data_IF_564212749351
#
_entry.id   IF_564212749351
#
_cell.length_a   1.000
_cell.length_b   1.000
_cell.length_c   1.000
_cell.angle_alpha   90.00
_cell.angle_beta   90.00
_cell.angle_gamma   90.00
#
_symmetry.space_group_name_H-M   'P 1'
#
loop_
_entity.id
_entity.type
_entity.pdbx_description
1 polymer ?
#
# COMPACT_ATOMS: atom_id res chain seq x y z
N UNK A 1 9.63 -1.70 -12.80
CA UNK A 1 8.04 -2.00 -13.83
C UNK A 1 8.03 -2.01 -15.37
N UNK A 2 9.16 -1.28 -16.01
CA UNK A 2 9.09 -2.08 -17.57
C UNK A 2 9.36 -3.09 -17.89
N UNK A 3 10.44 -3.79 -17.31
CA UNK A 3 11.31 -4.71 -17.25
C UNK A 3 10.18 -6.31 -17.17
N UNK A 4 9.38 -5.78 -15.92
CA UNK A 4 8.32 -6.89 -15.51
C UNK A 4 7.38 -6.97 -16.42
N UNK A 5 6.79 -6.10 -17.04
CA UNK A 5 5.68 -5.70 -17.83
C UNK A 5 6.28 -6.48 -19.26
N UNK A 6 7.18 -6.55 -19.81
CA UNK A 6 8.15 -7.08 -20.90
C UNK A 6 8.24 -8.33 -20.74
N UNK A 7 9.28 -8.65 -19.53
CA UNK A 7 9.47 -10.31 -19.49
C UNK A 7 7.68 -10.93 -19.39
N UNK A 8 7.21 -10.64 -18.49
CA UNK A 8 5.67 -10.92 -18.14
C UNK A 8 4.68 -11.74 -19.84
N UNK A 9 4.87 -9.87 -20.50
CA UNK A 9 4.01 -10.57 -21.74
C UNK A 9 4.60 -11.49 -22.38
N UNK A 10 6.25 -11.42 -22.53
CA UNK A 10 7.22 -12.30 -23.38
C UNK A 10 6.51 -13.70 -22.53
N UNK A 11 6.55 -13.62 -21.60
CA UNK A 11 6.47 -15.58 -21.01
C UNK A 11 4.79 -15.51 -21.09
N UNK A 12 3.60 -14.54 -21.21
CA UNK A 12 2.64 -14.76 -21.06
C UNK A 12 2.11 -15.54 -22.56
N UNK A 13 2.27 -14.26 -23.59
CA UNK A 13 1.71 -14.47 -24.79
C UNK A 13 2.63 -15.70 -26.20
N UNK A 14 3.73 -15.84 -25.77
CA UNK A 14 4.42 -17.20 -26.21
C UNK A 14 3.75 -18.41 -25.89
N UNK A 15 3.51 -18.96 -26.29
CA UNK A 15 2.23 -20.81 -25.88
C UNK A 15 3.45 -21.63 -25.17
N UNK A 16 4.54 -22.06 -25.80
CA UNK A 16 5.74 -22.64 -25.64
C UNK A 16 6.29 -22.41 -24.30
N UNK A 17 6.38 -21.44 -24.25
CA UNK A 17 7.36 -20.13 -23.12
C UNK A 17 6.07 -20.31 -21.76
N UNK A 18 4.87 -20.50 -21.80
CA UNK A 18 3.64 -20.04 -21.09
C UNK A 18 3.43 -21.48 -20.60
N UNK A 19 3.62 -22.88 -21.32
CA UNK A 19 3.27 -23.95 -21.07
C UNK A 19 4.35 -24.61 -20.42
N UNK A 20 5.64 -23.73 -20.44
CA UNK A 20 6.81 -24.65 -19.36
C UNK A 20 6.69 -23.65 -18.25
N UNK A 21 6.22 -22.00 -18.35
CA UNK A 21 6.02 -21.66 -16.78
C UNK A 21 5.12 -22.16 -16.12
N UNK A 22 4.02 -22.21 -16.62
CA UNK A 22 2.91 -21.84 -16.10
C UNK A 22 1.50 -23.15 -16.06
N UNK A 23 2.33 -23.95 -16.70
CA UNK A 23 1.39 -25.39 -16.64
C UNK A 23 1.96 -26.55 -15.30
N UNK A 24 0.94 -27.42 -15.00
CA UNK A 24 1.68 -28.35 -14.08
C UNK A 24 2.60 -29.30 -14.77
N UNK A 25 2.95 -29.77 -13.87
CA UNK A 25 4.06 -30.42 -13.97
C UNK A 25 3.74 -31.71 -15.05
N UNK A 26 2.87 -32.66 -15.23
CA UNK A 26 2.27 -33.23 -16.11
C UNK A 26 2.22 -32.22 -17.70
N UNK A 27 1.85 -31.39 -17.43
CA UNK A 27 1.75 -31.27 -18.91
C UNK A 27 2.54 -30.27 -19.72
N UNK A 28 3.75 -30.53 -19.11
CA UNK A 28 4.92 -29.65 -19.46
C UNK A 28 5.82 -28.43 -18.49
N UNK A 29 5.30 -28.45 -17.44
CA UNK A 29 5.10 -27.29 -16.72
C UNK A 29 6.95 -27.47 -15.86
N UNK A 30 7.80 -27.62 -16.41
CA UNK A 30 9.20 -27.54 -16.04
C UNK A 30 9.50 -26.83 -14.94
N UNK A 31 9.37 -25.48 -15.17
CA UNK A 31 9.70 -24.43 -14.52
C UNK A 31 8.62 -23.75 -13.45
N UNK A 32 7.30 -24.29 -13.55
CA UNK A 32 6.28 -23.83 -12.68
C UNK A 32 6.60 -24.55 -11.24
N UNK A 33 6.87 -25.74 -10.47
CA UNK A 33 7.28 -26.23 -9.87
C UNK A 33 8.37 -26.00 -8.90
N UNK A 34 9.49 -25.22 -9.80
CA UNK A 34 10.91 -24.87 -8.86
C UNK A 34 10.94 -23.72 -8.81
N UNK A 35 10.64 -22.77 -10.13
CA UNK A 35 10.44 -21.06 -10.25
C UNK A 35 9.37 -20.79 -9.75
N UNK A 36 8.40 -20.83 -10.23
CA UNK A 36 7.07 -20.05 -10.37
C UNK A 36 6.43 -19.86 -8.69
N UNK A 37 6.35 -21.43 -8.53
CA UNK A 37 5.70 -21.75 -7.24
C UNK A 37 6.77 -20.83 -5.69
N UNK A 38 7.78 -21.19 -6.41
CA UNK A 38 8.76 -20.92 -5.22
C UNK A 38 8.69 -18.90 -5.43
N UNK A 39 8.84 -18.39 -6.30
CA UNK A 39 8.23 -17.30 -6.54
C UNK A 39 6.95 -16.56 -6.01
N UNK A 40 5.84 -17.68 -6.11
CA UNK A 40 4.74 -17.22 -5.51
C UNK A 40 4.72 -17.59 -3.81
N UNK A 41 5.27 -18.47 -3.69
CA UNK A 41 5.69 -18.78 -2.37
C UNK A 41 6.23 -17.46 -1.38
N UNK A 42 7.21 -17.06 -1.78
CA UNK A 42 7.99 -16.14 -0.99
C UNK A 42 7.13 -14.59 -1.47
N UNK A 43 6.38 -14.65 -2.58
CA UNK A 43 5.31 -13.42 -2.70
C UNK A 43 3.89 -13.85 -1.79
N UNK A 44 3.48 -14.80 -1.32
CA UNK A 44 2.46 -15.03 0.21
C UNK A 44 3.32 -14.56 1.04
N UNK A 45 4.69 -15.42 1.39
CA UNK A 45 5.41 -14.52 2.35
C UNK A 45 5.37 -12.77 2.72
N UNK A 46 5.67 -12.33 1.43
CA UNK A 46 5.82 -11.36 1.90
C UNK A 46 5.40 -9.99 2.56
N UNK A 47 3.77 -10.12 2.19
CA UNK A 47 2.81 -9.60 3.24
C UNK A 47 2.71 -9.54 4.86
N UNK A 48 2.87 -11.26 5.23
CA UNK A 48 3.77 -11.59 6.42
C UNK A 48 4.98 -10.87 7.10
N UNK A 49 6.06 -10.50 6.08
CA UNK A 49 7.26 -10.42 6.77
C UNK A 49 7.21 -8.81 6.74
N UNK A 50 6.56 -8.05 5.54
CA UNK A 50 6.18 -6.42 5.99
C UNK A 50 5.21 -6.26 7.47
N UNK A 51 4.24 -6.97 7.48
CA UNK A 51 3.62 -6.77 8.85
C UNK A 51 4.37 -7.10 10.16
N UNK A 52 5.55 -8.28 9.83
CA UNK A 52 6.52 -7.96 10.99
C UNK A 52 7.70 -6.98 11.09
N UNK A 53 8.06 -6.44 9.88
CA UNK A 53 8.78 -5.47 9.94
C UNK A 53 8.44 -4.24 10.48
N UNK A 54 7.10 -4.29 10.07
CA UNK A 54 6.06 -3.12 10.91
C UNK A 54 5.95 -3.11 11.96
N UNK A 55 5.89 -4.42 12.53
CA UNK A 55 5.83 -4.54 14.12
C UNK A 55 7.06 -4.49 14.76
N UNK A 56 8.24 -5.06 14.66
CA UNK A 56 9.36 -4.43 14.25
C UNK A 56 10.10 -2.82 15.05
N UNK A 57 9.64 -2.51 13.78
CA UNK A 57 10.04 -0.71 13.76
C UNK A 57 9.05 -0.12 14.59
N UNK A 58 7.72 -0.55 14.89
CA UNK A 58 6.75 -0.06 16.17
C UNK A 58 7.35 -0.58 17.93
N UNK A 59 7.86 -1.34 17.49
CA UNK A 59 8.66 -2.13 18.79
C UNK A 59 9.85 -1.21 19.39
N UNK A 60 10.75 -1.05 18.34
CA UNK A 60 12.32 -0.66 18.26
C UNK A 60 11.34 1.32 18.68
N UNK A 61 10.66 1.54 18.05
CA UNK A 61 10.18 2.67 18.11
C UNK A 61 9.63 3.08 19.58
N UNK A 62 9.10 2.19 20.07
CA UNK A 62 8.46 2.06 21.58
C UNK A 62 9.72 2.24 22.14
N UNK A 63 10.28 1.38 22.41
CA UNK A 63 11.68 1.44 22.81
C UNK A 63 12.89 2.86 23.00
N UNK A 64 12.48 3.35 21.80
CA UNK A 64 13.23 4.14 21.98
C UNK A 64 12.64 5.91 22.11
N UNK A 65 11.12 5.43 22.01
CA UNK A 65 10.65 6.65 23.10
C UNK A 65 10.64 6.41 24.31
N UNK A 66 10.61 5.23 24.58
CA UNK A 66 10.87 5.39 26.71
C UNK A 66 12.15 5.31 26.96
N UNK A 67 13.35 5.34 25.82
CA UNK A 67 14.79 5.58 26.41
C UNK A 67 14.66 7.23 26.01
N UNK A 68 14.06 8.18 25.09
CA UNK A 68 14.43 9.44 24.99
C UNK A 68 13.01 10.23 25.12
N UNK A 69 12.48 9.89 26.67
CA UNK A 69 11.38 10.89 27.67
C UNK A 69 11.80 11.57 28.23
N UNK A 70 13.32 11.91 27.78
CA UNK A 70 14.09 13.29 28.18
C UNK A 70 14.82 14.28 27.03
N UNK A 71 14.59 13.88 25.84
CA UNK A 71 15.24 14.48 24.47
C UNK A 71 14.45 14.13 23.11
N UNK A 72 14.13 15.39 23.00
CA UNK A 72 13.11 15.20 21.45
C UNK A 72 12.21 15.56 21.92
N UNK A 73 11.56 16.60 21.06
CA UNK A 73 9.50 17.14 20.98
C UNK A 73 8.97 16.30 20.04
N UNK A 74 8.00 16.29 19.94
CA UNK A 74 6.86 15.50 18.89
C UNK A 74 6.40 16.73 18.26
N UNK A 75 6.58 16.98 16.79
CA UNK A 75 6.35 18.02 16.09
C UNK A 75 5.51 17.67 15.93
N UNK A 76 3.98 18.05 16.96
CA UNK A 76 2.88 17.85 17.22
C UNK A 76 2.21 18.89 15.90
N UNK A 77 2.46 19.76 15.36
CA UNK A 77 2.02 20.66 14.28
C UNK A 77 2.29 20.05 13.02
N UNK A 78 3.19 19.15 12.85
CA UNK A 78 3.21 17.83 11.69
C UNK A 78 2.54 16.87 11.94
N UNK A 79 2.66 16.58 12.73
CA UNK A 79 1.53 14.93 12.93
C UNK A 79 0.20 15.57 13.00
N UNK A 80 -0.55 16.70 13.12
CA UNK A 80 -1.73 17.24 13.07
C UNK A 80 -1.85 17.53 11.92
N UNK A 81 -1.13 17.98 10.80
CA UNK A 81 -1.63 18.65 9.61
C UNK A 81 -1.11 17.01 8.47
N UNK A 82 -0.43 16.61 8.81
CA UNK A 82 -0.19 15.17 8.05
C UNK A 82 -1.24 14.42 8.19
N UNK A 83 -1.79 14.17 9.58
CA UNK A 83 -3.27 13.82 10.00
C UNK A 83 -4.37 14.30 8.68
N UNK A 84 -4.96 15.48 8.60
CA UNK A 84 -5.73 16.44 8.48
C UNK A 84 -5.70 15.81 6.76
N UNK A 85 -4.12 16.13 6.50
CA UNK A 85 -3.84 16.34 4.77
C UNK A 85 -3.96 15.18 4.46
N UNK A 86 -3.30 13.63 5.22
CA UNK A 86 -3.69 12.29 4.29
C UNK A 86 -4.77 11.37 4.89
N UNK A 87 -5.11 11.72 5.68
CA UNK A 87 -6.59 10.75 6.39
C UNK A 87 -8.17 11.25 6.20
N UNK A 88 -7.29 13.02 6.00
CA UNK A 88 -8.98 13.76 5.49
C UNK A 88 -9.06 14.29 4.42
N UNK A 89 -8.03 14.87 3.85
CA UNK A 89 -8.11 15.48 2.31
C UNK A 89 -8.05 14.79 1.48
N UNK A 90 -6.90 13.99 1.58
CA UNK A 90 -6.13 13.23 0.49
C UNK A 90 -7.47 11.93 0.04
N UNK A 91 -7.82 11.42 0.86
CA UNK A 91 -8.99 10.57 0.81
C UNK A 91 -10.53 11.17 0.39
N UNK A 92 -11.10 12.41 1.06
CA UNK A 92 -12.17 13.04 0.35
C UNK A 92 -11.67 13.51 -0.63
N UNK A 93 -10.81 14.24 -1.70
CA UNK A 93 -10.62 14.06 -2.97
C UNK A 93 -10.37 13.20 -3.39
N UNK A 94 -9.71 12.04 -3.60
CA UNK A 94 -9.68 10.82 -4.40
C UNK A 94 -11.19 9.63 -4.10
N UNK A 95 -11.91 9.98 -3.05
CA UNK A 95 -13.40 9.30 -3.48
C UNK A 95 -13.88 10.23 -4.65
N UNK A 96 -13.79 11.59 -4.01
CA UNK A 96 -14.74 12.71 -4.93
C UNK A 96 -14.75 12.33 -6.57
N UNK A 97 -13.20 12.58 -6.63
CA UNK A 97 -12.89 12.81 -7.89
C UNK A 97 -13.21 11.26 -8.85
N UNK A 98 -12.79 10.02 -8.16
CA UNK A 98 -12.58 8.77 -8.81
C UNK A 98 -14.51 8.72 -8.96
N UNK A 99 -15.30 8.79 -7.82
CA UNK A 99 -16.71 8.66 -7.77
C UNK A 99 -17.08 9.63 -9.06
N UNK A 100 -17.18 10.37 -9.40
CA UNK A 100 -17.67 11.64 -10.42
C UNK A 100 -17.03 11.15 -11.66
N UNK A 101 -15.47 10.55 -11.75
CA UNK A 101 -15.31 9.69 -12.96
C UNK A 101 -15.78 8.48 -13.39
N UNK A 102 -16.11 7.76 -12.29
CA UNK A 102 -16.98 6.44 -12.66
C UNK A 102 -18.81 6.93 -12.86
N UNK A 103 -19.05 7.80 -12.39
CA UNK A 103 -20.41 8.08 -12.67
C UNK A 103 -20.45 8.37 -13.85
N UNK A 104 -19.55 8.74 -15.09
CA UNK A 104 -19.69 9.58 -16.01
C UNK A 104 -19.18 9.20 -17.27
N UNK A 105 -18.07 8.14 -16.81
CA UNK A 105 -17.48 7.69 -17.84
C UNK A 105 -17.29 6.33 -17.89
N UNK A 106 -17.57 5.30 -19.05
CA UNK A 106 -17.40 4.30 -19.36
C UNK A 106 -15.94 3.74 -19.56
N UNK A 107 -14.90 4.27 -19.82
CA UNK A 107 -13.58 4.31 -20.15
C UNK A 107 -12.85 2.79 -19.61
N UNK A 108 -13.19 2.86 -17.75
CA UNK A 108 -12.39 1.52 -17.37
C UNK A 108 -13.15 0.79 -17.04
N UNK A 109 -14.32 0.63 -17.73
CA UNK A 109 -15.27 -0.84 -17.35
C UNK A 109 -15.79 -0.55 -15.77
N UNK A 110 -16.99 -1.30 -15.45
CA UNK A 110 -17.91 -1.80 -14.34
C UNK A 110 -17.46 -2.59 -13.39
N UNK A 111 -15.97 -2.22 -13.32
CA UNK A 111 -15.34 -3.12 -11.90
C UNK A 111 -15.93 -2.70 -11.15
N UNK A 112 -16.05 -2.95 -9.86
CA UNK A 112 -16.44 -2.23 -8.95
C UNK A 112 -15.19 -1.89 -7.15
N UNK A 113 -14.38 -3.11 -7.80
CA UNK A 113 -13.36 -3.64 -7.05
C UNK A 113 -12.00 -2.74 -8.01
N UNK A 114 -12.06 -2.57 -8.87
CA UNK A 114 -10.72 -1.57 -9.40
C UNK A 114 -11.31 0.30 -8.89
N UNK A 115 -12.85 0.61 -9.14
CA UNK A 115 -12.65 1.62 -8.50
C UNK A 115 -12.54 1.51 -7.27
N UNK A 116 -13.42 0.90 -6.40
CA UNK A 116 -12.65 1.30 -5.04
C UNK A 116 -11.09 0.93 -4.60
N UNK A 117 -10.47 0.36 -5.17
CA UNK A 117 -8.98 0.22 -5.16
C UNK A 117 -8.17 1.76 -5.66
N UNK A 118 -8.83 2.55 -6.39
CA UNK A 118 -8.78 3.61 -6.84
C UNK A 118 -9.03 4.61 -6.17
N UNK A 119 -9.65 4.46 -5.14
CA UNK A 119 -10.47 5.91 -3.71
C UNK A 119 -9.55 5.25 -3.25
N UNK A 120 -8.36 4.10 -2.90
CA UNK A 120 -7.67 3.77 -1.66
C UNK A 120 -6.41 4.40 -1.86
N UNK A 121 -5.81 4.13 -3.31
CA UNK A 121 -4.09 4.03 -3.33
C UNK A 121 -3.48 5.57 -3.07
N UNK A 122 -4.31 6.48 -2.83
CA UNK A 122 -3.51 7.67 -2.16
C UNK A 122 -3.75 7.76 -0.66
N UNK A 123 -4.57 6.73 0.06
CA UNK A 123 -4.70 6.76 1.42
C UNK A 123 -3.43 5.64 2.09
N UNK A 124 -3.34 6.30 3.34
CA UNK A 124 -1.95 5.10 4.25
C UNK A 124 -1.27 6.05 4.71
N UNK A 125 -0.59 5.18 5.60
CA UNK A 125 0.57 6.03 6.23
C UNK A 125 1.93 6.14 5.51
N UNK A 126 2.63 7.47 5.54
CA UNK A 126 3.64 7.34 4.68
C UNK A 126 5.02 6.31 4.88
N UNK A 127 4.90 5.72 6.09
CA UNK A 127 6.02 5.41 7.40
C UNK A 127 6.89 4.60 6.77
N UNK A 128 7.08 3.55 5.61
CA UNK A 128 7.98 3.08 5.52
C UNK A 128 8.89 3.43 4.86
N UNK A 129 8.48 4.28 3.71
CA UNK A 129 9.68 5.22 2.98
C UNK A 129 10.01 5.91 3.21
N UNK A 130 9.53 7.30 4.46
CA UNK A 130 10.08 8.52 5.17
C UNK A 130 10.83 7.99 5.98
N UNK A 131 10.48 7.09 6.58
CA UNK A 131 11.96 6.14 7.31
C UNK A 131 13.15 6.05 6.75
N UNK A 132 12.90 5.22 5.56
CA UNK A 132 13.83 4.95 4.65
C UNK A 132 15.16 5.84 4.44
N UNK A 133 14.16 7.05 3.78
CA UNK A 133 14.82 8.10 3.07
C UNK A 133 15.34 8.80 4.14
N UNK A 134 15.07 8.75 5.37
CA UNK A 134 15.72 9.86 6.03
C UNK A 134 16.52 9.38 6.45
N UNK A 135 17.07 7.40 7.03
CA UNK A 135 18.20 6.75 7.35
C UNK A 135 19.18 7.26 5.61
N UNK A 136 18.81 7.03 4.73
CA UNK A 136 19.43 7.30 3.43
C UNK A 136 19.81 9.04 3.34
N UNK A 137 19.20 9.42 3.62
CA UNK A 137 19.72 11.39 3.84
C UNK A 137 20.91 11.73 4.82
N UNK A 138 21.37 10.68 5.72
CA UNK A 138 22.01 11.08 6.38
C UNK A 138 21.81 11.94 7.54
N UNK A 139 20.66 12.33 7.86
CA UNK A 139 20.26 13.15 8.92
C UNK A 139 20.77 13.09 10.21
N UNK A 140 21.03 13.63 11.69
CA UNK A 140 21.07 13.91 12.68
C UNK A 140 20.42 12.97 13.54
N UNK A 141 21.09 12.05 13.95
CA UNK A 141 20.55 11.22 15.19
C UNK A 141 18.82 11.50 16.18
N UNK A 142 18.81 12.96 15.88
CA UNK A 142 18.01 14.09 16.80
C UNK A 142 16.89 14.26 16.09
N UNK A 143 17.21 14.42 14.46
CA UNK A 143 16.13 14.29 13.73
C UNK A 143 15.27 13.10 13.23
N UNK A 144 16.42 11.93 13.28
CA UNK A 144 15.56 10.47 13.13
C UNK A 144 14.55 9.95 14.09
N UNK A 145 15.23 10.56 15.05
CA UNK A 145 14.18 10.72 16.40
C UNK A 145 12.95 11.26 16.53
N UNK A 146 12.82 12.27 15.86
CA UNK A 146 12.19 12.96 15.46
C UNK A 146 10.84 12.12 14.65
N UNK A 147 11.46 11.85 13.32
CA UNK A 147 11.21 11.08 12.16
C UNK A 147 10.32 10.28 12.79
N UNK A 148 10.81 9.25 13.38
CA UNK A 148 10.29 8.07 13.97
C UNK A 148 9.23 8.00 15.20
N UNK A 149 9.14 9.19 15.91
CA UNK A 149 8.35 9.75 16.84
C UNK A 149 6.94 10.35 16.06
N UNK A 150 7.23 10.65 15.28
CA UNK A 150 6.42 11.15 13.97
C UNK A 150 5.16 10.33 13.31
N UNK A 151 6.11 9.16 12.54
CA UNK A 151 5.60 8.38 12.18
C UNK A 151 4.93 7.07 13.22
N UNK A 152 5.38 6.87 14.12
CA UNK A 152 4.67 6.17 15.23
C UNK A 152 3.73 6.65 15.87
N UNK A 153 3.30 7.84 15.62
CA UNK A 153 2.03 8.60 16.42
C UNK A 153 1.23 8.27 14.82
N UNK A 154 1.29 8.39 13.61
CA UNK A 154 0.66 8.18 12.90
C UNK A 154 0.20 6.94 12.62
N UNK A 155 1.04 5.44 13.23
CA UNK A 155 0.96 4.61 13.08
C UNK A 155 -0.57 4.46 14.15
N UNK A 156 -0.59 5.10 15.34
CA UNK A 156 -1.53 4.83 16.26
C UNK A 156 -2.82 5.37 15.92
N UNK A 157 -2.83 6.54 14.29
CA UNK A 157 -3.72 6.91 14.30
C UNK A 157 -4.30 6.19 12.89
N UNK A 158 -3.78 5.21 12.44
CA UNK A 158 -4.08 4.50 10.82
C UNK A 158 -5.39 3.72 11.48
N UNK A 159 -6.06 3.44 12.60
CA UNK A 159 -7.20 2.76 12.75
C UNK A 159 -8.43 3.99 11.56
N UNK A 160 -8.09 5.46 12.08
CA UNK A 160 -9.10 6.46 11.30
C UNK A 160 -8.69 6.31 9.44
N UNK A 161 -8.21 4.88 9.42
CA UNK A 161 -8.45 4.43 7.76
C UNK A 161 -9.73 3.62 7.48
N UNK A 162 -10.33 3.51 8.74
CA UNK A 162 -11.54 2.43 8.42
C UNK A 162 -12.29 3.48 8.08
N UNK A 163 -12.55 4.85 8.48
CA UNK A 163 -13.97 5.83 7.80
C UNK A 163 -13.40 5.93 6.30
N UNK A 164 -12.10 6.32 6.14
CA UNK A 164 -11.76 6.18 4.11
C UNK A 164 -12.14 5.21 3.86
N UNK A 165 -11.97 3.76 4.00
CA UNK A 165 -12.70 2.18 3.50
C UNK A 165 -13.69 2.37 3.44
N UNK A 166 -14.44 2.86 4.43
CA UNK A 166 -16.02 2.53 4.38
C UNK A 166 -16.60 3.26 3.56
N UNK A 167 -16.35 4.78 3.35
CA UNK A 167 -16.74 5.90 2.30
C UNK A 167 -16.18 5.45 1.30
N UNK A 168 -15.11 4.96 1.21
CA UNK A 168 -15.00 4.25 -0.51
C UNK A 168 -15.58 3.04 -0.86
N UNK A 169 -15.64 2.21 0.00
CA UNK A 169 -17.00 1.01 -0.12
C UNK A 169 -18.71 1.83 -0.63
N UNK A 170 -19.02 2.35 0.19
CA UNK A 170 -20.29 3.13 -0.07
C UNK A 170 -20.69 3.79 -1.42
N UNK A 171 -19.17 4.39 -1.68
CA UNK A 171 -19.21 5.30 -3.24
C UNK A 171 -19.19 4.21 -4.02
N UNK A 172 -18.42 3.27 -3.96
CA UNK A 172 -18.36 1.75 -4.89
C UNK A 172 -19.55 1.04 -5.20
N UNK A 173 -20.57 0.69 -4.07
CA UNK A 173 -21.43 0.55 -4.24
C UNK A 173 -22.83 1.31 -4.72
N UNK A 174 -22.39 2.26 -4.82
CA UNK A 174 -23.54 3.61 -5.38
C UNK A 174 -23.15 3.19 -6.93
N UNK A 175 -22.06 3.50 -7.72
CA UNK A 175 -21.68 3.69 -8.69
C UNK A 175 -22.21 2.47 -9.38
N UNK A 176 -22.03 0.92 -8.80
CA UNK A 176 -22.40 -0.32 -9.16
C UNK A 176 -23.97 -0.49 -9.51
N UNK A 177 -24.54 -0.22 -8.40
CA UNK A 177 -26.26 0.41 -8.68
C UNK A 177 -27.05 1.34 -8.77
N UNK A 178 -26.11 2.32 -10.01
CA UNK A 178 -25.88 2.86 -11.00
C UNK A 178 -26.40 2.45 -12.12
N UNK A 179 -24.98 1.63 -12.25
CA UNK A 179 -25.00 0.82 -13.40
C UNK A 179 -25.17 -0.31 -14.11
N UNK A 180 -26.05 -1.23 -13.03
CA UNK A 180 -26.99 -2.46 -13.35
C UNK A 180 -28.47 -1.52 -13.68
N UNK A 181 -28.63 -0.31 -14.05
CA UNK A 181 -30.24 -0.22 -14.11
C UNK A 181 -30.30 0.48 -15.56
#
# INVERSE_FOLDING_TARGET
>A
MLLGLFLGGLLGLTPPLHRAFFNKNEDGGIFNAWLVLSIKNIGKLFTTLQLFIVGGKLGVSFQNIQRSAKSGHVPWRAVVFVFLVRFVLWPAISISLVYVFAAKTSLLGDDPILWFSMMLMPTGPPSLVISGLAELANVSEEEKLTVVKALTSQYCLSPFTSFTVAGALHASEKIFAQSAK
#
